data_IF_262195875232
#
_entry.id   IF_262195875232
#
_cell.length_a   1.000
_cell.length_b   1.000
_cell.length_c   1.000
_cell.angle_alpha   90.00
_cell.angle_beta   90.00
_cell.angle_gamma   90.00
#
_symmetry.space_group_name_H-M   'P 1'
#
loop_
_entity.id
_entity.type
_entity.pdbx_description
1 polymer ?
#
# COMPACT_ATOMS: atom_id res chain seq x y z
N UNK A 1 -2.59 3.17 -1.04
CA UNK A 1 -2.88 1.23 -0.40
C UNK A 1 -1.58 0.59 -0.29
N UNK A 2 -1.93 -0.50 0.28
CA UNK A 2 -1.16 -1.21 1.10
C UNK A 2 0.04 -0.41 1.94
N UNK A 3 -0.38 0.53 3.08
CA UNK A 3 -0.05 1.56 3.49
C UNK A 3 0.82 1.45 4.65
N UNK A 4 1.05 0.07 5.24
CA UNK A 4 1.70 0.09 6.21
C UNK A 4 1.66 0.74 7.63
N UNK A 5 2.74 1.19 7.77
CA UNK A 5 2.81 2.06 9.11
C UNK A 5 2.67 3.55 8.39
N UNK A 6 2.20 3.80 7.50
CA UNK A 6 1.86 4.86 6.42
C UNK A 6 2.60 5.85 6.15
N UNK A 7 4.04 5.12 6.13
CA UNK A 7 5.37 6.56 5.66
C UNK A 7 5.06 7.06 4.37
N UNK A 8 4.92 6.10 3.55
CA UNK A 8 4.69 7.13 2.07
C UNK A 8 3.54 8.66 2.10
N UNK A 9 2.16 7.86 2.78
CA UNK A 9 1.43 8.70 3.10
C UNK A 9 1.44 9.77 3.45
N UNK A 10 2.24 10.14 4.78
CA UNK A 10 2.34 10.77 5.62
C UNK A 10 3.32 11.71 5.23
N UNK A 11 4.77 10.91 4.02
CA UNK A 11 5.39 11.86 3.12
C UNK A 11 5.00 12.51 2.78
N UNK A 12 3.82 12.32 1.48
CA UNK A 12 3.00 12.99 0.71
C UNK A 12 2.11 14.08 1.39
N UNK A 13 1.62 14.04 2.43
CA UNK A 13 0.86 15.14 3.58
C UNK A 13 1.70 15.84 4.16
N UNK A 14 2.64 15.66 4.31
CA UNK A 14 3.51 16.58 4.82
C UNK A 14 4.73 17.23 3.95
N UNK A 15 4.97 16.82 2.78
CA UNK A 15 5.79 18.24 2.06
C UNK A 15 4.66 18.55 0.98
N UNK A 16 3.12 18.06 0.58
CA UNK A 16 2.23 18.98 -0.58
C UNK A 16 1.28 19.28 0.12
N UNK A 17 -0.01 19.65 -0.52
CA UNK A 17 -0.93 20.31 -0.54
C UNK A 17 -2.11 19.18 -0.69
N UNK A 18 -1.47 18.35 -0.85
CA UNK A 18 -3.01 16.95 -1.40
C UNK A 18 -3.54 16.58 -0.70
N UNK A 19 -4.52 16.54 -0.89
CA UNK A 19 -5.52 15.34 0.07
C UNK A 19 -5.19 14.39 0.14
N UNK A 20 -4.73 13.52 1.00
CA UNK A 20 -4.31 11.91 1.62
C UNK A 20 -5.36 11.08 1.68
N UNK A 21 -5.74 10.46 1.11
CA UNK A 21 -6.05 9.02 2.07
C UNK A 21 -5.04 7.92 1.61
N UNK A 22 -5.00 7.11 2.92
CA UNK A 22 -4.20 5.84 2.92
C UNK A 22 -4.75 4.65 3.25
N UNK A 23 -5.03 3.38 2.67
CA UNK A 23 -5.71 2.54 3.03
C UNK A 23 -4.67 0.66 3.06
N UNK A 24 -5.42 0.19 4.52
CA UNK A 24 -4.40 -0.96 4.46
C UNK A 24 -5.57 -1.75 5.17
N UNK A 25 -5.39 -3.34 4.89
CA UNK A 25 -6.26 -4.53 5.42
C UNK A 25 -5.82 -4.68 6.67
N UNK A 26 -5.25 -4.38 7.78
CA UNK A 26 -4.35 -4.70 8.75
C UNK A 26 -4.86 -3.38 9.58
N UNK A 27 -5.71 -3.45 10.77
CA UNK A 27 -6.17 -2.47 11.22
C UNK A 27 -5.01 -2.09 12.53
N UNK A 28 -3.82 -3.28 12.78
CA UNK A 28 -3.03 -3.13 13.64
C UNK A 28 -1.38 -1.71 12.75
N UNK A 29 -1.85 -2.04 11.48
CA UNK A 29 -0.88 -1.47 10.66
C UNK A 29 -1.71 -0.08 10.41
N UNK A 30 -2.55 0.18 10.48
CA UNK A 30 -3.51 1.00 10.54
C UNK A 30 -3.48 2.21 11.94
N UNK A 31 -3.44 1.73 13.07
CA UNK A 31 -2.90 1.69 14.30
C UNK A 31 -1.75 2.39 14.55
N UNK A 32 -0.77 2.15 13.90
CA UNK A 32 0.89 2.93 14.14
C UNK A 32 0.59 4.11 12.97
N UNK A 33 0.24 3.45 11.64
CA UNK A 33 0.24 4.83 10.61
C UNK A 33 -0.63 5.94 11.21
N UNK A 34 -1.81 6.05 12.26
CA UNK A 34 -2.40 7.24 12.76
C UNK A 34 -1.68 7.40 13.41
N UNK A 35 -0.93 6.86 14.51
CA UNK A 35 0.02 7.45 15.72
C UNK A 35 1.61 8.30 15.04
N UNK A 36 1.86 7.55 14.24
CA UNK A 36 2.98 8.37 13.07
C UNK A 36 2.19 9.78 12.79
N UNK A 37 1.13 9.57 12.06
CA UNK A 37 0.60 11.12 11.14
C UNK A 37 0.62 11.77 12.39
N UNK A 38 -0.28 11.26 13.92
CA UNK A 38 -0.27 12.31 14.50
C UNK A 38 1.39 12.99 15.61
N UNK A 39 2.19 12.24 15.43
CA UNK A 39 3.56 12.51 15.62
C UNK A 39 3.71 13.82 14.84
N UNK A 40 3.82 13.44 13.22
CA UNK A 40 4.50 13.99 12.60
C UNK A 40 3.10 15.56 12.02
N UNK A 41 2.12 15.71 12.37
CA UNK A 41 1.08 16.59 11.86
C UNK A 41 0.99 16.31 10.70
N UNK A 42 1.10 15.42 10.47
CA UNK A 42 0.10 14.97 8.98
C UNK A 42 -1.35 15.02 8.92
N UNK A 43 -1.99 15.07 7.87
CA UNK A 43 -2.89 15.52 7.80
C UNK A 43 -3.87 14.17 7.09
N UNK A 44 -4.44 12.74 7.69
CA UNK A 44 -4.15 12.13 6.20
C UNK A 44 -5.60 11.21 6.61
N UNK A 45 -6.39 10.53 5.90
CA UNK A 45 -7.71 9.90 6.52
C UNK A 45 -7.35 8.65 5.87
N UNK A 46 -7.48 7.78 7.13
CA UNK A 46 -7.17 6.09 7.38
C UNK A 46 -8.20 5.51 7.38
N UNK A 47 -8.37 4.43 6.16
CA UNK A 47 -9.25 3.52 5.78
C UNK A 47 -9.07 2.01 5.55
N UNK A 48 -9.50 1.56 7.02
CA UNK A 48 -9.27 -0.38 6.52
C UNK A 48 -10.41 -0.80 5.07
N UNK A 49 -9.69 -1.33 4.82
CA UNK A 49 -10.17 -1.86 3.49
C UNK A 49 -8.85 -3.02 2.72
N UNK A 50 -9.66 -4.09 2.30
CA UNK A 50 -9.07 -4.87 1.22
C UNK A 50 -8.93 -4.46 -0.10
N UNK A 51 -7.88 -3.55 -0.71
CA UNK A 51 -7.60 -3.15 -1.90
C UNK A 51 -8.99 -2.12 -1.91
N UNK A 52 -9.79 -1.78 -2.61
CA UNK A 52 -10.71 -1.34 -2.71
C UNK A 52 -12.31 -1.30 -2.46
N UNK A 53 -11.93 -2.44 -1.50
CA UNK A 53 -13.65 -2.95 -0.85
C UNK A 53 -14.65 -1.35 0.07
N UNK A 54 -13.58 -0.62 0.75
CA UNK A 54 -14.45 -0.07 1.24
C UNK A 54 -14.04 2.12 0.73
N UNK A 55 -13.29 1.57 -0.46
CA UNK A 55 -12.98 2.96 -1.16
C UNK A 55 -14.35 3.62 -2.17
N UNK A 56 -14.51 4.83 -1.81
CA UNK A 56 -15.99 5.09 -2.32
C UNK A 56 -15.51 6.54 -2.69
N UNK A 57 -14.26 6.66 -3.00
CA UNK A 57 -14.15 8.03 -3.91
C UNK A 57 -13.22 7.76 -4.69
N UNK A 58 -12.68 8.94 -5.59
CA UNK A 58 -11.87 8.43 -6.52
C UNK A 58 -10.10 9.49 -7.06
N UNK A 59 -9.35 8.88 -7.55
CA UNK A 59 -8.21 9.76 -7.47
C UNK A 59 -7.26 10.16 -8.15
N UNK A 60 -6.76 11.58 -7.81
CA UNK A 60 -5.76 11.95 -8.96
C UNK A 60 -4.46 10.60 -9.52
N UNK A 61 -4.37 10.51 -8.52
CA UNK A 61 -3.11 9.52 -7.99
C UNK A 61 -2.92 8.56 -7.15
N UNK A 62 -2.62 6.96 -7.50
CA UNK A 62 -2.89 6.17 -6.60
C UNK A 62 -1.15 5.47 -6.76
N UNK A 63 -0.95 5.43 -5.61
CA UNK A 63 0.15 5.04 -4.84
C UNK A 63 0.41 3.77 -4.00
N UNK A 64 0.80 2.48 -4.44
CA UNK A 64 0.95 1.54 -3.89
C UNK A 64 1.97 0.87 -3.68
N UNK A 65 2.70 0.45 -2.31
CA UNK A 65 3.73 -0.81 -2.57
C UNK A 65 3.18 -2.08 -1.28
N UNK A 66 2.68 -2.53 -2.99
CA UNK A 66 1.84 -4.23 -2.51
C UNK A 66 2.95 -5.13 -1.93
N UNK A 67 2.56 -6.49 -1.19
CA UNK A 67 3.46 -7.80 -1.35
C UNK A 67 3.70 -7.79 -3.07
N UNK A 68 5.16 -8.16 -3.01
CA UNK A 68 5.62 -8.43 -4.44
C UNK A 68 6.43 -10.06 -4.46
N UNK A 69 6.25 -10.41 -3.26
CA UNK A 69 8.03 -11.73 -3.00
C UNK A 69 6.84 -12.85 -3.45
N UNK A 70 7.68 -13.76 -4.38
CA UNK A 70 7.26 -14.67 -4.82
C UNK A 70 6.71 -16.16 -3.53
N UNK A 71 5.66 -16.43 -3.26
CA UNK A 71 5.24 -17.50 -2.35
C UNK A 71 6.62 -18.47 -2.04
N UNK A 72 7.04 -19.04 -3.02
CA UNK A 72 8.25 -20.15 -2.86
C UNK A 72 9.73 -19.21 -2.61
N UNK A 73 9.74 -18.20 -2.57
CA UNK A 73 11.26 -17.50 -2.15
C UNK A 73 11.07 -17.03 -0.53
N UNK A 74 9.66 -16.58 -0.31
CA UNK A 74 9.50 -16.32 1.55
C UNK A 74 10.31 -17.31 1.94
N UNK A 75 10.22 -18.19 2.09
CA UNK A 75 10.74 -19.42 3.08
C UNK A 75 12.37 -19.27 2.95
N UNK A 76 12.73 -18.84 2.12
CA UNK A 76 14.56 -18.41 1.82
C UNK A 76 14.95 -17.03 2.34
N UNK A 77 14.00 -16.06 2.33
CA UNK A 77 14.47 -14.82 3.05
C UNK A 77 15.27 -14.69 4.09
N UNK A 78 15.72 -13.94 4.25
CA UNK A 78 17.03 -13.37 5.42
C UNK A 78 15.92 -13.72 6.78
N UNK A 79 16.12 -13.92 8.06
CA UNK A 79 15.58 -13.98 9.26
C UNK A 79 14.97 -12.64 9.62
N UNK A 80 15.32 -11.66 9.46
CA UNK A 80 14.73 -10.36 9.95
C UNK A 80 13.61 -9.70 9.02
N UNK A 81 14.14 -10.73 7.93
CA UNK A 81 12.44 -10.28 7.20
C UNK A 81 11.51 -11.78 6.91
N UNK A 82 11.67 -12.53 7.10
CA UNK A 82 10.48 -13.64 7.05
C UNK A 82 10.19 -13.43 8.60
N UNK A 83 11.21 -13.41 10.11
CA UNK A 83 10.30 -13.62 11.29
C UNK A 83 9.51 -12.15 11.98
N UNK A 84 10.14 -11.17 11.09
CA UNK A 84 9.63 -9.83 11.75
C UNK A 84 8.54 -9.05 11.05
N UNK A 85 8.29 -9.39 9.76
CA UNK A 85 7.67 -8.90 8.91
C UNK A 85 6.37 -10.00 8.23
N UNK A 86 5.53 -9.04 8.71
CA UNK A 86 3.75 -10.25 8.86
C UNK A 86 4.01 -10.88 7.37
N UNK A 87 3.26 -12.35 6.87
CA UNK A 87 3.30 -13.23 5.75
C UNK A 87 2.28 -12.05 4.63
N UNK A 88 1.31 -11.10 5.54
CA UNK A 88 0.42 -10.94 4.58
C UNK A 88 1.24 -9.02 3.49
N UNK A 89 2.40 -8.76 4.77
CA UNK A 89 3.04 -7.94 4.14
C UNK A 89 4.01 -8.02 2.54
N UNK A 90 4.48 -9.67 2.91
CA UNK A 90 5.40 -10.32 1.59
C UNK A 90 5.00 -10.95 0.55
N UNK A 91 3.96 -11.74 0.57
CA UNK A 91 3.41 -12.45 -0.08
C UNK A 91 2.95 -12.04 -1.50
N UNK A 92 2.82 -11.83 -2.71
CA UNK A 92 2.65 -11.37 -3.63
C UNK A 92 2.17 -12.45 -4.37
N UNK A 93 1.95 -13.73 -4.30
CA UNK A 93 1.66 -14.63 -4.85
C UNK A 93 2.97 -15.53 -5.61
N UNK A 94 2.14 -16.49 -6.65
CA UNK A 94 2.82 -17.61 -7.07
C UNK A 94 4.36 -17.14 -7.97
N UNK A 95 3.80 -15.79 -8.54
CA UNK A 95 4.74 -14.87 -9.38
C UNK A 95 5.01 -13.35 -9.07
N UNK A 96 4.57 -13.62 -7.70
CA UNK A 96 4.95 -12.17 -7.04
C UNK A 96 3.96 -10.92 -7.50
N UNK A 97 2.43 -11.28 -8.59
CA UNK A 97 2.04 -9.90 -9.57
C UNK A 97 0.64 -10.47 -9.28
N UNK A 98 0.44 -10.94 -8.35
CA UNK A 98 -1.57 -11.31 -7.49
C UNK A 98 -1.89 -9.68 -7.13
N UNK A 99 -1.20 -9.25 -6.67
CA UNK A 99 -1.71 -7.48 -6.30
C UNK A 99 -1.92 -6.71 -7.11
N UNK A 100 -0.60 -6.45 -7.88
CA UNK A 100 -0.62 -5.81 -9.24
C UNK A 100 -1.69 -5.84 -10.13
N UNK A 101 -2.32 -7.26 -10.36
CA UNK A 101 -3.27 -7.75 -11.48
C UNK A 101 -4.29 -7.00 -10.73
N UNK A 102 -4.93 -7.05 -9.58
CA UNK A 102 -6.22 -7.29 -8.77
C UNK A 102 -6.42 -5.42 -8.98
N UNK A 103 -5.17 -4.69 -8.39
CA UNK A 103 -5.21 -3.28 -8.38
C UNK A 103 -5.15 -2.62 -9.81
N UNK A 104 -5.11 -3.00 -10.79
CA UNK A 104 -4.67 -2.65 -12.24
C UNK A 104 -6.24 -3.27 -12.83
N UNK A 105 -6.85 -4.17 -12.49
CA UNK A 105 -7.75 -4.05 -13.02
C UNK A 105 -9.37 -3.65 -12.16
N UNK A 106 -9.01 -2.94 -10.68
CA UNK A 106 -10.01 -2.47 -10.46
C UNK A 106 -9.86 -0.61 -10.64
N UNK A 107 -8.37 -0.56 -10.91
CA UNK A 107 -7.82 1.03 -10.28
C UNK A 107 -9.04 2.11 -11.30
N UNK A 108 -9.43 1.55 -12.94
CA UNK A 108 -10.42 2.11 -13.90
C UNK A 108 -11.56 2.73 -13.09
N UNK A 109 -11.89 2.06 -12.05
CA UNK A 109 -13.40 2.89 -11.32
C UNK A 109 -12.82 3.95 -10.40
N UNK A 110 -11.91 3.85 -10.03
CA UNK A 110 -11.38 4.85 -8.52
C UNK A 110 -9.95 5.91 -9.31
N UNK A 111 -9.93 5.95 -10.65
CA UNK A 111 -8.68 6.96 -11.17
C UNK A 111 -9.81 7.50 -11.55
N UNK A 112 -8.93 9.61 -11.95
CA UNK A 112 -10.34 10.52 -12.56
C UNK A 112 -9.59 10.14 -13.57
N UNK A 113 -9.96 11.10 -14.56
CA UNK A 113 -9.56 10.99 -16.34
C UNK A 113 -8.18 11.99 -15.92
N UNK A 114 -7.16 11.01 -16.56
CA UNK A 114 -5.48 12.00 -16.44
C UNK A 114 -4.99 11.44 -15.45
N UNK A 115 -5.65 10.83 -14.03
CA UNK A 115 -4.70 10.11 -13.15
C UNK A 115 -3.89 9.10 -13.43
N UNK A 116 -3.17 8.95 -13.13
CA UNK A 116 -2.22 7.56 -12.53
C UNK A 116 -1.96 6.99 -11.55
N UNK A 117 -1.08 5.62 -11.73
CA UNK A 117 -1.03 4.64 -10.71
C UNK A 117 0.47 4.57 -10.81
N UNK A 118 1.20 4.99 -9.56
CA UNK A 118 2.51 4.53 -8.78
C UNK A 118 2.85 3.34 -7.79
N UNK A 119 3.48 2.41 -8.51
CA UNK A 119 4.02 1.26 -7.90
C UNK A 119 5.17 0.93 -7.70
N UNK A 120 5.69 0.75 -6.10
CA UNK A 120 6.53 0.26 -6.00
C UNK A 120 7.01 -1.34 -6.55
N UNK A 121 7.69 -1.91 -7.41
CA UNK A 121 8.02 -2.96 -7.60
C UNK A 121 9.32 -3.51 -7.28
N UNK A 122 9.58 -5.14 -7.33
CA UNK A 122 10.89 -5.61 -6.96
C UNK A 122 11.79 -5.75 -8.55
N UNK A 123 12.78 -5.78 -7.84
CA UNK A 123 14.00 -5.65 -9.01
C UNK A 123 14.01 -6.61 -10.43
N UNK A 124 12.99 -7.34 -10.26
CA UNK A 124 12.85 -7.98 -11.62
C UNK A 124 11.38 -8.23 -12.25
N UNK A 125 11.01 -7.14 -11.92
CA UNK A 125 9.29 -7.17 -12.27
C UNK A 125 9.42 -5.30 -12.70
N UNK A 126 10.09 -5.18 -13.74
CA UNK A 126 10.19 -3.86 -14.21
C UNK A 126 9.40 -3.95 -15.74
#
# INVERSE_FOLDING_TARGET
>A
MCTGTGAIAISVAHYTKAKVTASDISSKALEVARENAKILNADVNFIESDLFENINETFDVLVSNPPYIESEVIPTLMEQVKDYEPMLALDGGKDGLDFYRNIINQAKNYINQNGCIVFEIGDNQG
#
